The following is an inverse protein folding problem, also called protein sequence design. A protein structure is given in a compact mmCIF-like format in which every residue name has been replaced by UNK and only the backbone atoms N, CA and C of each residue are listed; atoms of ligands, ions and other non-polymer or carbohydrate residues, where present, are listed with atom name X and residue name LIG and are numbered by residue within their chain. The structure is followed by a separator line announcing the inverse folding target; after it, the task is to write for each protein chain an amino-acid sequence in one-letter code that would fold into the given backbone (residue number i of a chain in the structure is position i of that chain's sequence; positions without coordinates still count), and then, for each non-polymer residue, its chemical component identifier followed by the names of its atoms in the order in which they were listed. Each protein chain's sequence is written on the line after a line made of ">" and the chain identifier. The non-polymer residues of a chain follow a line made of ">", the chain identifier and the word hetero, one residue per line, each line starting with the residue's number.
data_IF_159416329731
#
_entry.id   IF_159416329731
#
_cell.length_a   1.000
_cell.length_b   1.000
_cell.length_c   1.000
_cell.angle_alpha   90.00
_cell.angle_beta   90.00
_cell.angle_gamma   90.00
#
_symmetry.space_group_name_H-M   'P 1'
#
loop_
_entity.id
_entity.type
_entity.pdbx_description
1 polymer ?
#
# COMPACT_ATOMS: atom_id res chain seq x y z
N UNK A 1 -13.03 3.85 17.57
CA UNK A 1 -12.39 5.04 17.52
C UNK A 1 -11.65 5.57 16.10
N UNK A 2 -11.29 6.36 15.63
CA UNK A 2 -11.09 6.86 14.53
C UNK A 2 -9.87 6.77 14.00
N UNK A 3 -8.98 6.03 13.00
CA UNK A 3 -7.86 6.80 12.89
C UNK A 3 -7.28 7.86 12.01
N UNK A 4 -6.21 8.67 12.08
CA UNK A 4 -5.99 9.42 10.71
C UNK A 4 -5.10 8.89 9.59
N UNK A 5 -5.48 8.65 8.49
CA UNK A 5 -4.73 8.04 7.64
C UNK A 5 -3.77 9.69 6.64
N UNK A 6 -2.71 8.80 6.30
CA UNK A 6 -1.70 9.54 5.70
C UNK A 6 -0.75 8.89 4.64
N UNK A 7 -0.70 9.19 3.72
CA UNK A 7 0.44 8.90 2.57
C UNK A 7 1.59 9.47 2.71
N UNK A 8 2.92 8.99 2.67
CA UNK A 8 4.06 9.01 2.60
C UNK A 8 4.18 9.77 0.48
N UNK A 9 5.33 11.33 0.78
CA UNK A 9 5.19 11.54 -0.99
C UNK A 9 5.44 10.16 -1.68
N UNK A 10 6.47 9.32 -0.60
CA UNK A 10 6.35 7.95 -1.99
C UNK A 10 5.37 6.93 -2.70
N UNK A 11 4.28 7.06 -1.58
CA UNK A 11 2.77 6.10 -1.90
C UNK A 11 2.25 7.13 -2.45
N UNK A 12 2.11 8.59 -2.82
CA UNK A 12 1.71 9.34 -4.07
C UNK A 12 2.37 8.87 -4.82
N UNK A 13 3.57 9.23 -5.22
CA UNK A 13 4.22 8.93 -6.15
C UNK A 13 3.91 6.97 -7.10
N UNK A 14 3.37 6.08 -6.31
CA UNK A 14 3.12 5.02 -6.07
C UNK A 14 1.84 5.28 -6.76
N UNK A 15 0.97 5.72 -6.71
CA UNK A 15 -0.18 5.53 -7.32
C UNK A 15 0.01 6.08 -8.65
N UNK A 16 0.38 7.57 -8.58
CA UNK A 16 0.76 7.99 -9.78
C UNK A 16 1.34 7.42 -11.05
N UNK A 17 2.47 6.73 -10.61
CA UNK A 17 3.34 5.94 -11.57
C UNK A 17 2.35 4.55 -12.01
N UNK A 18 1.18 3.94 -11.31
CA UNK A 18 0.29 3.03 -10.94
C UNK A 18 -0.71 3.04 -12.18
N UNK A 19 -1.15 4.82 -12.09
CA UNK A 19 -2.43 5.75 -13.07
C UNK A 19 -1.97 5.32 -14.32
N UNK A 20 -0.74 6.20 -14.50
CA UNK A 20 -0.17 6.15 -15.63
C UNK A 20 0.25 5.02 -16.35
N UNK A 21 0.52 3.79 -15.81
CA UNK A 21 1.15 2.62 -16.60
C UNK A 21 -0.65 1.65 -16.57
N UNK A 22 -1.52 1.46 -15.42
CA UNK A 22 -2.76 0.86 -16.16
C UNK A 22 -3.58 1.92 -17.59
N UNK A 23 -3.54 2.90 -17.29
CA UNK A 23 -3.56 3.95 -17.98
C UNK A 23 -3.42 3.99 -19.49
N UNK A 24 -2.04 3.83 -19.58
CA UNK A 24 -1.28 3.24 -21.04
C UNK A 24 -1.31 2.61 -21.22
N UNK A 25 -1.44 0.96 -20.37
CA UNK A 25 -1.41 -0.38 -21.21
C UNK A 25 -3.23 -1.13 -21.04
N UNK A 26 -4.33 -0.76 -20.22
CA UNK A 26 -5.21 -0.95 -20.28
C UNK A 26 -6.54 0.34 -20.22
N UNK A 27 -6.20 1.50 -20.55
CA UNK A 27 -6.74 2.70 -20.31
C UNK A 27 -7.22 3.15 -19.08
N UNK A 28 -8.00 4.49 -19.26
CA UNK A 28 -8.27 5.57 -18.58
C UNK A 28 -9.43 4.74 -17.70
N UNK A 29 -10.75 4.36 -17.92
CA UNK A 29 -11.49 3.95 -16.99
C UNK A 29 -11.23 2.71 -16.68
N UNK A 30 -10.09 1.93 -16.82
CA UNK A 30 -9.46 1.17 -15.79
C UNK A 30 -8.50 1.37 -14.63
N UNK A 31 -7.62 2.15 -15.00
CA UNK A 31 -6.70 2.91 -14.34
C UNK A 31 -7.67 3.36 -13.14
N UNK A 32 -9.27 4.67 -13.54
CA UNK A 32 -9.84 4.68 -12.51
C UNK A 32 -10.30 3.77 -11.00
N UNK A 33 -11.13 2.97 -11.85
CA UNK A 33 -11.79 1.66 -11.36
C UNK A 33 -10.50 1.07 -10.13
N UNK A 34 -9.45 1.17 -10.80
CA UNK A 34 -8.33 0.57 -9.56
C UNK A 34 -8.24 1.05 -8.70
N UNK A 35 -7.56 3.07 -9.08
CA UNK A 35 -7.46 3.79 -7.93
C UNK A 35 -8.42 3.77 -7.15
N UNK A 36 -9.61 4.16 -7.54
CA UNK A 36 -10.54 4.38 -6.94
C UNK A 36 -11.10 2.68 -5.29
N UNK A 37 -10.61 2.00 -5.98
CA UNK A 37 -10.66 0.37 -4.85
C UNK A 37 -9.45 0.37 -4.07
N UNK A 38 -8.21 1.25 -4.63
CA UNK A 38 -6.91 1.30 -3.75
C UNK A 38 -7.45 2.20 -3.02
N UNK A 39 -7.96 3.03 -3.11
CA UNK A 39 -8.49 4.39 -2.50
C UNK A 39 -9.68 4.08 -0.67
N UNK A 40 -10.51 3.52 -1.63
CA UNK A 40 -11.31 2.74 -0.97
C UNK A 40 -10.50 1.68 0.19
N UNK A 41 -9.50 0.73 -0.39
CA UNK A 41 -8.86 0.25 0.57
C UNK A 41 -8.04 0.77 1.84
N UNK A 42 -7.62 2.32 1.35
CA UNK A 42 -6.80 2.72 2.55
C UNK A 42 -7.63 3.62 3.17
N UNK A 43 -8.76 3.86 2.95
CA UNK A 43 -10.48 4.62 3.72
C UNK A 43 -10.41 4.17 4.70
N UNK A 44 -10.90 2.34 4.27
CA UNK A 44 -11.21 1.26 5.35
C UNK A 44 -10.05 1.53 6.20
N UNK A 45 -8.87 1.94 6.45
CA UNK A 45 -7.72 1.52 7.68
C UNK A 45 -8.25 2.34 8.66
N UNK A 46 -8.94 3.85 8.33
CA UNK A 46 -9.35 4.86 9.34
C UNK A 46 -10.15 3.85 10.57
N UNK A 47 -11.19 2.84 9.92
CA UNK A 47 -11.80 2.21 10.77
C UNK A 47 -11.29 0.99 12.07
N UNK A 48 -10.40 0.18 10.86
CA UNK A 48 -10.29 -1.14 11.34
C UNK A 48 -8.52 -1.34 10.61
N UNK A 49 -8.05 -0.58 11.15
CA UNK A 49 -6.01 -0.33 10.80
C UNK A 49 -5.50 -1.50 11.60
N UNK A 50 -6.12 -2.30 12.30
CA UNK A 50 -5.35 -3.88 12.58
C UNK A 50 -5.44 -5.50 11.78
N UNK A 51 -6.56 -4.73 10.47
CA UNK A 51 -6.89 -5.93 9.43
C UNK A 51 -5.98 -6.26 8.83
N UNK A 52 -4.71 -5.71 8.75
CA UNK A 52 -4.40 -5.87 8.16
C UNK A 52 -2.85 -7.04 8.46
N UNK A 53 -2.48 -7.97 7.26
CA UNK A 53 -1.78 -8.90 7.63
C UNK A 53 -0.80 -8.52 8.12
N UNK A 54 0.55 -9.21 8.50
CA UNK A 54 2.14 -8.94 8.43
C UNK A 54 2.38 -9.12 7.08
N UNK A 55 3.03 -8.31 5.66
CA UNK A 55 3.47 -8.49 4.98
C UNK A 55 4.55 -10.12 5.13
N UNK A 56 4.83 -11.01 4.28
CA UNK A 56 5.62 -12.21 4.69
C UNK A 56 6.64 -12.30 4.32
N UNK A 57 7.15 -11.43 3.73
CA UNK A 57 8.78 -10.82 3.25
C UNK A 57 9.43 -10.66 4.58
N UNK A 58 8.72 -9.49 5.59
CA UNK A 58 9.01 -8.94 6.61
C UNK A 58 9.09 -9.59 7.72
N UNK A 59 7.94 -10.10 7.67
CA UNK A 59 7.74 -11.29 8.62
C UNK A 59 8.61 -12.62 8.99
N UNK A 60 9.07 -13.13 7.70
CA UNK A 60 10.25 -13.54 7.59
C UNK A 60 11.56 -12.91 8.70
N UNK A 61 11.57 -11.90 8.12
CA UNK A 61 13.04 -11.12 9.11
C UNK A 61 12.69 -11.03 10.51
N UNK A 62 11.42 -11.04 11.22
CA UNK A 62 11.38 -10.58 12.28
C UNK A 62 10.23 -9.32 12.26
N UNK A 63 10.18 -8.99 11.29
CA UNK A 63 9.55 -7.28 11.34
C UNK A 63 8.02 -7.39 11.24
N UNK A 64 7.65 -6.29 12.37
CA UNK A 64 6.37 -6.67 12.17
C UNK A 64 5.73 -5.51 12.95
N UNK A 65 6.63 -4.42 12.27
CA UNK A 65 6.10 -2.80 12.69
C UNK A 65 5.37 -2.55 11.13
N UNK A 66 5.10 -3.38 9.85
CA UNK A 66 4.27 -3.02 9.29
C UNK A 66 3.44 -3.86 8.83
N UNK A 67 2.56 -3.54 8.12
CA UNK A 67 0.74 -4.03 8.13
C UNK A 67 0.88 -4.09 6.25
N UNK A 68 -0.30 -5.01 5.67
CA UNK A 68 -0.81 -4.63 4.12
C UNK A 68 -2.02 -5.54 4.45
N UNK A 69 -2.87 -4.32 3.16
CA UNK A 69 -3.83 -5.04 2.77
C UNK A 69 -3.79 -4.83 1.63
N UNK A 70 -4.99 -5.38 0.97
CA UNK A 70 -4.98 -5.94 -0.55
C UNK A 70 -6.13 -5.11 -1.31
N UNK A 71 -6.40 -4.41 -2.33
CA UNK A 71 -7.28 -4.81 -3.76
C UNK A 71 -6.91 -5.40 -4.95
N UNK A 72 -6.85 -7.05 -5.31
CA UNK A 72 -5.96 -7.71 -5.80
C UNK A 72 -5.69 -6.82 -7.31
N UNK A 73 -4.38 -7.41 -7.56
CA UNK A 73 -3.51 -7.99 -7.12
C UNK A 73 -2.30 -6.86 -6.60
N UNK A 74 -2.89 -5.43 -5.81
CA UNK A 74 -2.14 -4.73 -5.41
C UNK A 74 -2.27 -4.76 -4.04
N UNK A 75 -1.07 -4.32 -3.25
CA UNK A 75 -0.42 -4.48 -2.14
C UNK A 75 -0.44 -2.35 -1.87
N UNK A 76 -1.19 -2.72 0.05
CA UNK A 76 -0.63 -1.06 0.27
C UNK A 76 0.27 -1.75 1.37
N UNK A 77 0.92 -0.93 1.70
CA UNK A 77 2.01 -1.45 2.80
C UNK A 77 1.61 -0.41 3.92
N UNK A 78 1.46 0.04 5.14
CA UNK A 78 1.44 0.64 6.08
C UNK A 78 2.24 0.26 7.72
N UNK A 79 1.95 1.77 8.31
CA UNK A 79 2.25 0.99 9.66
C UNK A 79 1.34 1.94 10.90
N UNK A 80 0.82 1.44 11.77
CA UNK A 80 0.04 2.60 12.92
C UNK A 80 0.83 2.66 13.82
N UNK A 81 0.65 4.36 13.93
CA UNK A 81 1.74 4.93 14.93
C UNK A 81 1.00 5.75 15.84
N UNK A 82 0.39 5.06 16.61
CA UNK A 82 -0.44 5.76 17.60
C UNK A 82 -1.78 6.05 17.29
N UNK A 83 -2.63 6.80 16.84
CA UNK A 83 -3.76 7.69 16.16
C UNK A 83 -3.77 7.75 14.66
N UNK A 84 -2.54 6.89 14.16
CA UNK A 84 -2.47 7.68 13.14
C UNK A 84 -1.84 5.77 11.91
N UNK A 85 -2.41 6.00 10.72
CA UNK A 85 -1.70 4.85 9.46
C UNK A 85 -1.25 5.90 8.37
N UNK A 86 0.03 5.55 8.37
CA UNK A 86 0.84 5.81 7.64
C UNK A 86 1.40 4.69 6.18
N UNK A 87 0.18 5.11 5.61
CA UNK A 87 0.96 4.49 4.24
C UNK A 87 2.32 4.83 3.09
N UNK A 88 3.04 3.38 3.34
CA UNK A 88 4.11 3.69 2.82
C UNK A 88 4.78 3.56 1.52
N UNK A 89 4.01 2.74 0.96
CA UNK A 89 4.06 2.12 -0.41
C UNK A 89 2.52 1.30 -1.07
N UNK A 90 2.40 1.50 -1.99
CA UNK A 90 1.57 1.23 -2.99
C UNK A 90 2.31 0.23 -4.13
N UNK A 91 1.93 -0.95 -4.33
CA UNK A 91 2.33 -2.00 -5.40
C UNK A 91 1.45 -3.10 -5.95
N UNK A 92 1.55 -3.19 -7.54
CA UNK A 92 1.61 -4.33 -7.57
C UNK A 92 2.58 -5.79 -7.06
N UNK A 93 1.32 -6.12 -6.28
CA UNK A 93 1.69 -7.69 -5.56
C UNK A 93 2.53 -8.69 -6.44
N UNK A 94 2.34 -8.80 -8.02
CA UNK A 94 2.64 -9.34 -9.20
C UNK A 94 4.64 -9.19 -9.29
N UNK A 95 4.61 -8.07 -8.71
CA UNK A 95 6.31 -7.08 -8.88
C UNK A 95 7.53 -8.54 -8.12
N UNK A 96 8.36 -8.28 -7.92
CA UNK A 96 9.33 -8.75 -7.11
C UNK A 96 9.39 -7.91 -6.07
N UNK A 97 8.12 -9.02 -4.70
CA UNK A 97 8.16 -7.89 -3.59
C UNK A 97 9.24 -8.08 -2.46
N UNK A 98 10.02 -8.69 -2.58
CA UNK A 98 11.26 -9.20 -1.62
C UNK A 98 11.94 -7.84 -1.80
N UNK A 99 12.44 -7.73 -3.09
CA UNK A 99 13.50 -6.73 -3.59
C UNK A 99 12.85 -5.54 -3.40
N UNK A 100 11.26 -4.63 -3.98
CA UNK A 100 11.18 -3.99 -3.74
C UNK A 100 11.18 -3.40 -2.22
N UNK A 101 10.17 -4.04 -1.15
CA UNK A 101 10.20 -3.85 -0.03
C UNK A 101 11.27 -3.88 0.91
N UNK A 102 12.36 -4.41 0.51
CA UNK A 102 13.97 -4.35 0.90
C UNK A 102 14.54 -2.76 0.28
N UNK A 103 14.50 -2.44 -0.80
CA UNK A 103 14.58 -0.94 -1.28
C UNK A 103 13.97 -0.15 -0.63
N UNK A 104 12.66 0.17 -0.43
CA UNK A 104 12.01 1.20 -0.23
C UNK A 104 11.99 1.34 1.26
N UNK A 105 11.69 0.44 2.27
CA UNK A 105 11.57 0.29 3.54
C UNK A 105 12.99 -0.25 4.44
N UNK A 106 13.77 -0.51 4.13
CA UNK A 106 14.90 -1.05 4.72
C UNK A 106 16.05 -0.65 4.02
N UNK A 107 16.52 0.39 3.33
CA UNK A 107 17.43 0.91 3.09
C UNK A 107 16.86 2.36 2.79
N UNK A 108 16.73 2.87 4.13
CA UNK A 108 16.73 4.27 4.61
C UNK A 108 17.61 4.41 5.75
#
# INVERSE_FOLDING_TARGET
>A
MTFRVLLTEDALHDLEALDDYISARDGPDRADYVLDRIEAAILGLKDFPERGNYPPELASLGIREYREVFFKPYRIIYRIMGKKVIVYLVADGRRDMQTLLARRLLNR
#
